data_IF_005045517355
#
_entry.id   IF_005045517355
#
_cell.length_a   1.000
_cell.length_b   1.000
_cell.length_c   1.000
_cell.angle_alpha   90.00
_cell.angle_beta   90.00
_cell.angle_gamma   90.00
#
_symmetry.space_group_name_H-M   'P 1'
#
loop_
_entity.id
_entity.type
_entity.pdbx_description
1 polymer ?
#
# COMPACT_ATOMS: atom_id res chain seq x y z
N UNK A 1 4.01 0.81 15.64
CA UNK A 1 5.06 0.95 15.15
C UNK A 1 5.04 1.87 14.09
N UNK A 2 6.13 2.36 13.81
CA UNK A 2 6.12 2.98 12.86
C UNK A 2 7.21 2.46 11.01
N UNK A 3 6.39 2.60 10.55
CA UNK A 3 7.49 2.39 8.98
C UNK A 3 8.20 2.68 8.80
N UNK A 4 8.68 3.57 8.94
CA UNK A 4 9.92 4.46 8.81
C UNK A 4 11.64 3.53 9.11
N UNK A 5 11.53 2.54 9.32
CA UNK A 5 12.84 1.65 9.26
C UNK A 5 12.36 0.10 8.68
N UNK A 6 11.25 -0.24 8.98
CA UNK A 6 11.07 -1.63 8.53
C UNK A 6 10.18 -2.15 7.41
N UNK A 7 9.88 -0.78 6.94
CA UNK A 7 8.56 -1.00 5.33
C UNK A 7 9.58 -0.34 4.11
N UNK A 8 9.01 -0.65 3.43
CA UNK A 8 8.93 0.23 1.93
C UNK A 8 7.94 0.10 1.13
N UNK A 9 7.79 1.22 0.34
CA UNK A 9 6.27 1.76 -0.02
C UNK A 9 7.23 1.42 -1.72
N UNK A 10 6.41 0.71 -2.90
CA UNK A 10 6.89 -0.10 -3.86
C UNK A 10 5.57 0.40 -4.98
N UNK A 11 5.44 1.09 -5.70
CA UNK A 11 4.94 1.30 -6.99
C UNK A 11 4.75 0.06 -7.79
N UNK A 12 3.37 -0.53 -8.09
CA UNK A 12 3.14 -1.64 -9.08
C UNK A 12 2.03 -1.56 -9.50
N UNK A 13 2.34 -2.33 -10.68
CA UNK A 13 1.04 -2.82 -11.63
C UNK A 13 0.40 -4.42 -11.35
N UNK A 14 1.29 -4.87 -10.22
CA UNK A 14 0.89 -6.33 -10.08
C UNK A 14 -0.09 -5.80 -8.44
N UNK A 15 -0.25 -7.00 -7.34
CA UNK A 15 -0.90 -6.94 -6.35
C UNK A 15 -0.01 -6.87 -5.61
N UNK A 16 -0.20 -6.27 -4.46
CA UNK A 16 0.68 -6.08 -3.50
C UNK A 16 1.43 -7.43 -2.42
N UNK A 17 0.77 -8.47 -2.57
CA UNK A 17 1.09 -9.55 -1.89
C UNK A 17 2.83 -10.13 -2.81
N UNK A 18 2.21 -10.25 -4.44
CA UNK A 18 3.27 -10.97 -5.03
C UNK A 18 4.92 -9.82 -5.31
N UNK A 19 4.25 -8.53 -5.06
CA UNK A 19 5.33 -7.46 -5.57
C UNK A 19 6.25 -7.49 -4.05
N UNK A 20 6.24 -7.69 -2.76
CA UNK A 20 6.06 -7.74 -1.66
C UNK A 20 7.16 -9.18 -1.63
N UNK A 21 6.40 -10.52 -1.89
CA UNK A 21 7.14 -11.43 -2.13
C UNK A 21 7.92 -11.50 -2.95
N UNK A 22 8.28 -10.96 -4.04
CA UNK A 22 9.75 -11.09 -5.15
C UNK A 22 10.59 -10.29 -4.29
N UNK A 23 10.36 -9.52 -3.41
CA UNK A 23 11.35 -8.84 -2.53
C UNK A 23 11.77 -9.24 -1.04
N UNK A 24 11.44 -10.60 -0.91
CA UNK A 24 11.79 -11.04 0.39
C UNK A 24 10.80 -10.65 1.54
N UNK A 25 10.00 -9.36 1.39
CA UNK A 25 9.13 -8.97 2.08
C UNK A 25 7.59 -9.52 2.25
N UNK A 26 6.76 -8.99 3.39
CA UNK A 26 5.71 -9.38 3.18
C UNK A 26 4.88 -8.26 3.33
N UNK A 27 3.25 -8.27 2.27
CA UNK A 27 2.12 -6.97 2.75
C UNK A 27 1.73 -7.19 3.75
N UNK A 28 1.16 -5.97 4.48
CA UNK A 28 0.62 -6.05 5.65
C UNK A 28 -0.22 -4.70 5.55
N UNK A 29 -1.87 -5.33 5.29
CA UNK A 29 -2.84 -3.81 5.26
C UNK A 29 -2.91 -2.95 6.07
N UNK A 30 -2.80 -3.42 7.89
CA UNK A 30 -2.70 -1.81 8.72
C UNK A 30 -1.53 -1.13 8.03
N UNK A 31 -0.71 -1.29 7.16
CA UNK A 31 0.69 -0.40 6.98
C UNK A 31 -0.16 0.33 6.03
N UNK A 32 -1.24 0.12 5.15
CA UNK A 32 -1.95 0.89 4.11
C UNK A 32 -2.38 2.26 3.93
N UNK A 33 -2.65 2.40 5.49
CA UNK A 33 -2.64 3.83 6.18
C UNK A 33 -2.14 4.71 6.14
N UNK A 34 -0.89 4.33 6.45
CA UNK A 34 0.76 5.01 6.55
C UNK A 34 0.75 6.07 5.02
N UNK A 35 0.35 5.37 3.77
CA UNK A 35 0.43 5.32 2.46
C UNK A 35 -1.22 6.11 1.73
N UNK A 36 -2.18 6.15 2.78
CA UNK A 36 -3.45 6.40 2.67
C UNK A 36 -4.09 7.76 3.06
N UNK A 37 -2.48 8.55 2.58
CA UNK A 37 -2.85 10.25 2.73
C UNK A 37 -2.31 11.03 1.71
N UNK A 38 -2.92 12.08 0.92
CA UNK A 38 -2.91 12.72 -0.25
C UNK A 38 -1.34 13.25 -0.25
N UNK A 39 -0.81 13.28 0.85
CA UNK A 39 0.87 14.06 0.55
C UNK A 39 1.47 12.38 1.06
N UNK A 40 1.37 11.57 1.08
CA UNK A 40 2.07 10.23 1.12
C UNK A 40 2.19 9.78 -0.55
N UNK A 41 0.81 9.83 -1.24
CA UNK A 41 0.44 9.87 -2.26
C UNK A 41 0.94 10.72 -3.18
N UNK A 42 1.00 11.84 -3.36
CA UNK A 42 1.76 12.88 -3.79
C UNK A 42 3.25 12.81 -4.08
N UNK A 43 4.33 12.60 -2.75
CA UNK A 43 5.18 11.93 -2.94
C UNK A 43 5.69 11.41 -3.66
N UNK A 44 4.79 9.92 -3.51
CA UNK A 44 5.15 8.51 -4.02
C UNK A 44 5.28 8.69 -5.75
N UNK A 45 4.15 8.59 -6.36
CA UNK A 45 3.51 9.18 -7.68
C UNK A 45 3.57 10.44 -8.79
N UNK A 46 3.82 11.88 -7.62
CA UNK A 46 3.79 13.23 -8.30
C UNK A 46 2.07 13.72 -8.63
N UNK A 47 0.87 12.98 -8.36
CA UNK A 47 -0.37 12.97 -8.68
C UNK A 47 -0.61 14.97 -8.03
N UNK A 48 -1.15 15.50 -9.18
CA UNK A 48 -1.86 16.69 -9.13
C UNK A 48 -2.56 17.08 -8.09
N UNK A 49 -3.91 15.84 -8.33
CA UNK A 49 -4.70 15.55 -7.04
C UNK A 49 -5.17 14.08 -6.45
N UNK A 50 -5.57 14.25 -5.23
CA UNK A 50 -6.43 13.08 -5.06
C UNK A 50 -7.71 12.84 -4.87
N UNK A 51 -8.28 11.67 -5.00
CA UNK A 51 -9.57 11.13 -5.05
C UNK A 51 -10.06 10.28 -3.73
N UNK A 52 -10.70 10.61 -2.94
CA UNK A 52 -11.07 9.39 -1.78
C UNK A 52 -12.45 8.45 -2.35
N UNK A 53 -12.05 6.98 -2.47
CA UNK A 53 -13.03 6.33 -3.37
C UNK A 53 -13.05 4.81 -2.56
N UNK A 54 -13.70 4.04 -2.15
CA UNK A 54 -13.31 2.65 -1.70
C UNK A 54 -13.27 2.00 -2.95
N UNK A 55 -11.92 1.31 -2.76
CA UNK A 55 -11.33 0.78 -4.16
C UNK A 55 -10.59 0.06 -3.93
N UNK A 56 -10.58 -1.78 -4.18
CA UNK A 56 -9.16 -2.49 -3.76
C UNK A 56 -8.17 -1.77 -3.93
N UNK A 57 -7.95 -1.59 -5.52
CA UNK A 57 -6.66 -0.87 -5.79
C UNK A 57 -5.90 0.34 -4.85
N UNK A 58 -6.89 0.40 -4.19
CA UNK A 58 -6.26 1.78 -3.46
C UNK A 58 -5.21 1.55 -2.24
N UNK A 59 -4.19 2.28 -1.55
CA UNK A 59 -3.79 3.40 -2.33
C UNK A 59 -3.24 3.34 -4.09
N UNK A 60 -3.62 4.26 -4.96
CA UNK A 60 -3.17 4.07 -5.87
C UNK A 60 -3.22 5.32 -6.73
N UNK A 61 -2.34 5.18 -7.85
CA UNK A 61 -2.85 6.15 -9.17
C UNK A 61 -2.98 5.69 -10.31
N UNK A 62 -4.03 6.18 -10.68
CA UNK A 62 -5.07 6.00 -11.80
C UNK A 62 -4.52 6.42 -13.09
N UNK A 63 -3.88 5.55 -14.27
CA UNK A 63 -2.98 5.35 -15.57
C UNK A 63 -3.72 7.17 -16.05
N UNK A 64 -4.88 6.84 -16.63
CA UNK A 64 -5.37 7.70 -17.21
C UNK A 64 -5.76 9.24 -16.93
N UNK A 65 -5.69 9.54 -15.45
CA UNK A 65 -5.94 10.78 -15.16
C UNK A 65 -4.28 11.10 -14.49
N UNK A 66 -3.80 10.36 -13.76
CA UNK A 66 -2.55 10.59 -12.64
C UNK A 66 -3.00 10.92 -11.44
N UNK A 67 -4.25 10.40 -11.34
CA UNK A 67 -5.05 10.90 -9.63
C UNK A 67 -4.97 9.91 -8.88
N UNK A 68 -4.16 10.24 -7.88
CA UNK A 68 -4.11 9.37 -6.63
C UNK A 68 -5.55 8.57 -6.01
N UNK A 69 -5.96 7.88 -5.79
CA UNK A 69 -6.65 7.24 -5.40
C UNK A 69 -6.90 6.60 -3.57
N UNK A 70 -7.25 7.11 -2.99
CA UNK A 70 -7.21 6.70 -1.36
C UNK A 70 -8.61 5.94 -0.97
N UNK A 71 -8.41 5.21 -0.14
CA UNK A 71 -9.23 4.57 0.35
C UNK A 71 -10.30 5.15 1.95
N UNK A 72 -11.67 5.40 2.20
CA UNK A 72 -12.47 6.21 2.99
C UNK A 72 -12.15 5.30 3.81
N UNK A 73 -11.96 4.12 4.02
CA UNK A 73 -12.16 3.16 4.94
C UNK A 73 -10.88 2.13 5.27
N UNK A 74 -10.30 1.47 6.33
CA UNK A 74 -9.27 0.62 6.41
C UNK A 74 -9.48 -0.85 6.07
N UNK A 75 -11.46 -1.17 6.14
CA UNK A 75 -11.42 -2.22 5.69
C UNK A 75 -11.07 -2.66 4.06
N UNK A 76 -11.06 -1.69 3.86
CA UNK A 76 -10.73 -1.57 1.84
C UNK A 76 -9.29 -1.60 1.72
N UNK A 77 -8.67 -1.58 2.30
CA UNK A 77 -7.10 -2.10 2.18
C UNK A 77 -6.83 -3.61 1.68
N UNK A 78 -6.39 -3.96 0.64
CA UNK A 78 -6.25 -5.54 0.53
C UNK A 78 -4.87 -5.61 -0.84
N UNK A 79 -4.04 -6.59 0.22
CA UNK A 79 -2.74 -7.01 -0.34
C UNK A 79 -3.00 -7.51 -1.87
N UNK A 80 -4.18 -8.14 -1.98
CA UNK A 80 -4.61 -8.96 -3.71
C UNK A 80 -5.17 -7.85 -4.31
N UNK A 81 -5.80 -6.46 -3.96
CA UNK A 81 -6.61 -5.88 -5.02
C UNK A 81 -5.88 -4.99 -6.74
N UNK A 82 -5.20 -6.08 -7.27
CA UNK A 82 -5.01 -5.46 -8.36
C UNK A 82 -6.20 -5.03 -9.21
N UNK A 83 -6.11 -4.59 -9.61
CA UNK A 83 -6.96 -3.97 -11.05
C UNK A 83 -6.38 -2.98 -12.10
N UNK A 84 -6.93 -3.16 -13.35
CA UNK A 84 -6.51 -2.78 -14.20
C UNK A 84 -6.27 -1.13 -14.57
N UNK A 85 -5.43 -0.46 -15.42
CA UNK A 85 -5.01 0.80 -15.11
C UNK A 85 -5.14 1.69 -13.78
N UNK A 86 -4.72 1.40 -13.28
CA UNK A 86 -4.16 2.33 -11.53
C UNK A 86 -2.31 1.12 -11.58
N UNK A 87 -1.67 1.80 -10.51
CA UNK A 87 -0.18 1.52 -10.15
C UNK A 87 -0.93 2.24 -8.44
N UNK A 88 -0.97 0.61 -8.13
CA UNK A 88 -0.51 0.29 -6.04
C UNK A 88 0.53 1.15 -5.65
N UNK A 89 0.68 1.46 -4.40
CA UNK A 89 1.57 2.00 -3.47
C UNK A 89 1.07 0.47 -2.56
N UNK A 90 2.16 -0.23 -2.98
CA UNK A 90 1.92 -1.62 -1.66
C UNK A 90 3.09 -1.37 -0.46
N UNK A 91 2.93 -1.24 0.33
CA UNK A 91 3.73 -1.44 1.84
C UNK A 91 4.18 -2.33 2.37
N UNK A 92 5.25 -2.97 1.92
CA UNK A 92 5.87 -4.02 2.16
C UNK A 92 6.63 -4.17 3.39
N UNK A 93 6.62 -5.12 4.78
CA UNK A 93 7.50 -5.42 5.82
C UNK A 93 8.48 -6.10 5.86
N UNK A 94 9.55 -6.18 6.51
CA UNK A 94 10.55 -6.82 5.96
C UNK A 94 10.50 -7.99 7.19
N UNK A 95 10.25 -9.68 7.02
CA UNK A 95 10.19 -10.54 7.33
C UNK A 95 10.68 -11.16 8.99
N UNK A 96 11.37 -10.34 9.04
CA UNK A 96 12.48 -10.80 10.23
C UNK A 96 11.56 -9.83 11.47
N UNK A 97 11.04 -8.78 11.26
CA UNK A 97 9.79 -7.92 12.39
C UNK A 97 8.47 -8.68 12.22
N UNK A 98 7.91 -9.66 11.47
CA UNK A 98 6.84 -10.02 11.44
C UNK A 98 6.86 -10.85 12.73
N UNK A 99 8.03 -11.84 12.63
CA UNK A 99 8.03 -12.66 13.93
C UNK A 99 8.20 -12.22 15.17
N UNK A 100 8.61 -11.16 15.26
CA UNK A 100 8.93 -10.23 16.33
C UNK A 100 7.01 -9.42 17.22
N UNK A 101 6.15 -9.60 16.20
CA UNK A 101 4.75 -9.52 16.82
C UNK A 101 3.62 -11.05 16.79
N UNK A 102 4.19 -11.96 16.35
CA UNK A 102 3.43 -12.68 15.83
C UNK A 102 3.48 -13.89 17.57
N UNK A 103 4.61 -13.75 18.28
CA UNK A 103 4.86 -14.06 19.83
C UNK A 103 4.89 -13.06 20.87
N UNK A 104 3.22 -12.63 21.15
CA UNK A 104 2.92 -12.01 22.18
C UNK A 104 1.51 -12.13 22.15
N UNK A 105 0.93 -13.71 21.94
CA UNK A 105 -0.28 -14.14 22.66
C UNK A 105 0.17 -15.89 22.76
N UNK A 106 1.08 -15.96 24.09
CA UNK A 106 0.99 -17.31 25.38
C UNK A 106 1.61 -16.77 26.44
#
# INVERSE_FOLDING_TARGET
MDCAHVCRAIASRADCRSTCSAKGMVCHEDFFSDANTCQAMQRSFGCKSCSTKSHAAAPAQQQSSGTCLLNDHKRHFDCEGAAEGYIRLCICVLTGDVYAVGDRHS
#
